data_IF_214527457928
#
_entry.id   IF_214527457928
#
_cell.length_a   1.000
_cell.length_b   1.000
_cell.length_c   1.000
_cell.angle_alpha   90.00
_cell.angle_beta   90.00
_cell.angle_gamma   90.00
#
_symmetry.space_group_name_H-M   'P 1'
#
loop_
_entity.id
_entity.type
_entity.pdbx_description
1 polymer ?
#
# COMPACT_ATOMS: atom_id res chain seq x y z
N UNK A 1 -9.40 13.99 26.59
CA UNK A 1 -10.45 13.70 25.72
C UNK A 1 -12.13 14.85 25.72
N UNK A 2 -11.83 15.21 27.16
CA UNK A 2 -13.01 16.00 27.62
C UNK A 2 -12.31 17.58 27.10
N UNK A 3 -11.30 17.64 27.40
CA UNK A 3 -10.65 18.79 26.83
C UNK A 3 -11.00 19.38 25.63
N UNK A 4 -10.91 18.26 24.61
CA UNK A 4 -11.25 18.79 22.85
C UNK A 4 -12.78 19.13 22.80
N UNK A 5 -13.47 18.39 23.26
CA UNK A 5 -14.65 19.01 23.30
C UNK A 5 -15.16 19.88 23.89
N UNK A 6 -14.68 20.06 25.19
CA UNK A 6 -14.72 21.63 25.34
C UNK A 6 -14.53 23.00 24.55
N UNK A 7 -12.88 22.33 24.23
CA UNK A 7 -12.20 23.55 22.89
C UNK A 7 -13.91 23.56 21.94
N UNK A 8 -13.82 22.64 21.86
CA UNK A 8 -14.95 22.56 20.26
C UNK A 8 -16.06 23.33 20.51
N UNK A 9 -16.66 22.82 21.50
CA UNK A 9 -18.22 23.80 22.36
C UNK A 9 -17.75 25.00 22.33
N UNK A 10 -16.66 25.58 23.03
CA UNK A 10 -16.42 26.88 23.94
C UNK A 10 -15.60 28.15 23.18
N UNK A 11 -14.69 27.30 22.49
CA UNK A 11 -13.57 28.12 21.83
C UNK A 11 -13.62 27.67 19.87
N UNK A 12 -13.38 27.25 19.32
CA UNK A 12 -13.15 26.75 18.29
C UNK A 12 -13.86 25.50 17.39
N UNK A 13 -14.67 25.90 16.60
CA UNK A 13 -15.34 24.97 15.62
C UNK A 13 -14.62 23.93 15.19
N UNK A 14 -13.03 24.57 14.76
CA UNK A 14 -12.38 24.11 13.49
C UNK A 14 -10.95 23.31 14.41
N UNK A 15 -10.95 22.06 15.09
CA UNK A 15 -9.79 21.44 15.64
C UNK A 15 -9.49 19.80 14.89
N UNK A 16 -7.98 20.13 14.48
CA UNK A 16 -7.15 19.20 13.69
C UNK A 16 -6.35 18.43 14.79
N UNK A 17 -6.97 17.17 14.87
CA UNK A 17 -6.12 16.46 15.36
C UNK A 17 -5.74 15.06 14.75
N UNK A 18 -3.78 14.75 14.68
CA UNK A 18 -3.37 13.81 14.06
C UNK A 18 -2.59 12.57 14.63
N UNK A 19 -2.30 11.09 14.64
CA UNK A 19 -1.75 10.23 15.00
C UNK A 19 -1.63 9.54 13.85
N UNK A 20 -0.18 8.29 14.72
CA UNK A 20 -0.17 7.45 14.10
C UNK A 20 -0.41 6.00 13.79
N UNK A 21 -1.74 6.35 14.52
CA UNK A 21 -2.52 5.09 14.38
C UNK A 21 -3.99 5.10 14.26
N UNK A 22 -4.65 4.58 13.18
CA UNK A 22 -5.65 5.29 12.85
C UNK A 22 -7.11 4.60 13.45
N UNK A 23 -6.76 3.55 14.31
CA UNK A 23 -8.08 2.43 15.24
C UNK A 23 -8.18 3.36 16.39
N UNK A 24 -6.94 3.53 17.10
CA UNK A 24 -7.04 4.72 18.54
C UNK A 24 -7.66 5.77 18.39
N UNK A 25 -7.20 6.50 17.32
CA UNK A 25 -7.92 7.66 16.70
C UNK A 25 -9.08 8.04 16.78
N UNK A 26 -9.58 6.87 15.92
CA UNK A 26 -10.67 7.00 15.32
C UNK A 26 -11.68 6.29 16.44
N UNK A 27 -11.29 4.97 17.19
CA UNK A 27 -12.31 4.45 18.37
C UNK A 27 -12.36 5.68 19.22
N UNK A 28 -11.16 6.46 19.90
CA UNK A 28 -10.93 7.13 21.14
C UNK A 28 -11.70 8.88 20.70
N UNK A 29 -11.77 8.90 19.61
CA UNK A 29 -12.46 10.50 19.14
C UNK A 29 -13.61 10.21 18.60
N UNK A 30 -14.29 9.00 18.27
CA UNK A 30 -15.65 8.60 17.68
C UNK A 30 -16.74 8.29 18.62
N UNK A 31 -15.72 7.58 20.20
CA UNK A 31 -16.15 7.26 21.42
C UNK A 31 -16.88 9.08 21.87
N UNK A 32 -15.75 9.62 22.04
CA UNK A 32 -15.22 11.10 22.42
C UNK A 32 -16.73 12.70 21.98
N UNK A 33 -16.45 12.23 20.56
CA UNK A 33 -17.03 13.29 19.52
C UNK A 33 -18.61 12.94 19.19
N UNK A 34 -18.45 11.57 18.99
CA UNK A 34 -20.23 11.04 18.71
C UNK A 34 -20.86 11.76 17.31
N UNK A 35 -19.99 11.55 16.14
CA UNK A 35 -20.09 12.17 15.14
C UNK A 35 -19.95 13.41 14.53
N UNK A 36 -18.79 14.14 15.45
CA UNK A 36 -18.01 15.42 15.11
C UNK A 36 -17.07 15.65 14.49
N UNK A 37 -16.84 14.30 14.61
CA UNK A 37 -15.10 13.83 13.51
C UNK A 37 -15.60 13.61 12.22
N UNK A 38 -14.11 13.89 10.99
CA UNK A 38 -14.22 13.01 10.33
C UNK A 38 -12.67 12.74 10.05
N UNK A 39 -12.64 12.11 9.57
CA UNK A 39 -10.96 10.59 9.43
C UNK A 39 -10.49 10.95 7.91
N UNK A 40 -9.63 11.89 7.82
CA UNK A 40 -8.88 11.52 6.28
C UNK A 40 -7.20 10.97 6.51
N UNK A 41 -7.11 9.91 6.24
CA UNK A 41 -6.04 9.24 6.20
C UNK A 41 -5.07 9.79 5.47
N UNK A 42 -3.92 10.16 5.96
CA UNK A 42 -2.71 10.87 5.24
C UNK A 42 -1.54 9.81 5.07
N UNK A 43 -1.21 9.85 3.62
CA UNK A 43 -0.60 9.06 2.82
C UNK A 43 0.81 9.92 2.94
N UNK A 44 2.19 9.07 2.48
CA UNK A 44 3.14 9.81 1.95
C UNK A 44 2.80 10.96 0.82
N UNK A 45 4.01 11.19 0.47
CA UNK A 45 3.29 12.06 -0.99
C UNK A 45 3.53 11.62 -2.47
N UNK A 46 2.01 11.58 -2.81
CA UNK A 46 2.09 11.44 -4.28
C UNK A 46 2.86 11.55 -5.49
N UNK A 47 3.00 10.99 -6.46
CA UNK A 47 3.81 11.46 -7.53
C UNK A 47 3.77 12.95 -7.75
N UNK A 48 2.52 13.79 -8.36
CA UNK A 48 2.55 14.75 -8.26
C UNK A 48 2.73 15.86 -7.23
N UNK A 49 2.62 15.39 -5.98
CA UNK A 49 3.10 16.82 -4.77
C UNK A 49 4.41 15.99 -4.37
N UNK A 50 5.36 14.89 -5.31
CA UNK A 50 6.49 14.82 -5.71
C UNK A 50 6.92 15.78 -6.30
N UNK A 51 6.57 15.83 -7.17
CA UNK A 51 6.89 16.63 -8.35
C UNK A 51 6.80 18.11 -7.90
N UNK A 52 5.98 18.69 -7.39
CA UNK A 52 5.92 19.89 -6.79
C UNK A 52 7.20 19.69 -5.64
N UNK A 53 7.19 19.05 -4.70
CA UNK A 53 7.95 19.30 -4.32
C UNK A 53 10.09 19.81 -4.69
N UNK A 54 10.09 18.48 -5.89
CA UNK A 54 11.33 18.92 -6.45
C UNK A 54 11.51 19.84 -7.52
N UNK A 55 10.08 20.30 -7.84
CA UNK A 55 9.75 21.91 -9.02
C UNK A 55 10.32 21.10 -10.21
N UNK A 56 9.14 20.50 -10.27
CA UNK A 56 9.34 19.65 -12.07
C UNK A 56 8.01 19.50 -12.30
N UNK A 57 7.96 20.54 -13.48
CA UNK A 57 6.28 20.88 -14.21
C UNK A 57 5.30 19.20 -14.32
N UNK A 58 4.56 19.29 -14.19
CA UNK A 58 3.55 18.52 -14.43
C UNK A 58 2.59 18.52 -15.76
N UNK A 59 2.85 19.80 -16.04
CA UNK A 59 1.45 20.51 -17.17
C UNK A 59 2.24 21.11 -17.94
N UNK A 60 1.66 21.31 -19.19
CA UNK A 60 2.34 21.97 -20.70
C UNK A 60 3.99 21.62 -21.10
N UNK A 61 4.41 20.41 -20.83
CA UNK A 61 5.71 20.12 -20.63
C UNK A 61 6.20 19.62 -21.95
N UNK A 62 7.27 20.37 -22.02
CA UNK A 62 8.31 20.02 -23.18
C UNK A 62 8.88 19.05 -23.46
N UNK A 63 9.85 18.41 -24.23
CA UNK A 63 10.30 17.10 -24.22
C UNK A 63 11.70 16.87 -22.96
N UNK A 64 12.57 18.07 -22.56
CA UNK A 64 13.11 18.02 -21.48
C UNK A 64 12.60 17.98 -20.34
N UNK A 65 11.11 18.29 -20.30
CA UNK A 65 10.64 18.14 -19.02
C UNK A 65 9.94 16.49 -19.19
N UNK A 66 9.69 15.75 -20.66
CA UNK A 66 9.29 14.66 -20.30
C UNK A 66 10.53 13.63 -19.57
N UNK A 67 11.56 14.17 -20.00
CA UNK A 67 13.09 13.32 -19.47
C UNK A 67 13.01 13.39 -17.89
N UNK A 68 12.86 14.64 -17.68
CA UNK A 68 13.06 15.18 -16.01
C UNK A 68 11.66 14.29 -15.44
N UNK A 69 10.43 14.49 -15.94
CA UNK A 69 9.83 13.50 -15.60
C UNK A 69 9.44 12.01 -15.00
N UNK A 70 10.42 11.42 -16.43
CA UNK A 70 10.29 10.12 -16.28
C UNK A 70 11.71 9.70 -15.40
N UNK A 71 12.83 10.70 -15.12
CA UNK A 71 13.47 10.67 -14.36
C UNK A 71 12.86 10.90 -12.65
N UNK A 72 12.15 11.51 -12.41
CA UNK A 72 11.31 12.10 -11.70
C UNK A 72 10.78 10.45 -11.13
N UNK A 73 9.83 10.02 -11.72
CA UNK A 73 9.22 8.31 -11.26
C UNK A 73 10.03 7.56 -11.05
N UNK A 74 11.62 7.32 -11.91
CA UNK A 74 12.17 5.79 -11.06
C UNK A 74 12.52 6.51 -9.84
N UNK A 75 13.25 7.53 -9.41
CA UNK A 75 13.61 8.16 -8.38
C UNK A 75 12.34 7.96 -7.20
N UNK A 76 10.81 8.35 -7.80
CA UNK A 76 9.84 8.41 -7.13
C UNK A 76 9.65 7.05 -6.62
N UNK A 77 9.86 5.76 -7.30
CA UNK A 77 9.50 4.62 -7.67
C UNK A 77 10.45 3.94 -6.65
N UNK A 78 11.52 4.28 -6.35
CA UNK A 78 12.55 3.58 -5.23
C UNK A 78 12.99 4.12 -4.41
N UNK A 79 12.98 5.76 -4.36
CA UNK A 79 13.33 6.26 -3.58
C UNK A 79 11.64 6.40 -2.02
N UNK A 80 12.52 7.62 -1.47
CA UNK A 80 10.89 7.22 -0.31
C UNK A 80 9.88 8.86 -0.66
N UNK A 81 8.58 9.09 -0.62
CA UNK A 81 7.99 9.22 -0.61
C UNK A 81 7.59 10.33 0.71
N UNK A 82 8.23 10.33 1.66
CA UNK A 82 7.95 10.86 3.16
C UNK A 82 8.85 12.67 2.52
N UNK A 83 8.40 13.57 3.23
CA UNK A 83 8.51 14.84 2.64
C UNK A 83 9.72 15.32 3.25
N UNK A 84 10.59 15.08 4.28
CA UNK A 84 11.55 15.27 5.09
C UNK A 84 12.64 14.52 4.12
N UNK A 85 12.30 13.05 3.87
CA UNK A 85 13.62 12.27 3.13
C UNK A 85 13.72 12.87 1.73
N UNK A 86 12.45 13.56 0.82
CA UNK A 86 12.49 13.95 -0.49
C UNK A 86 13.24 15.37 -0.50
N UNK A 87 13.74 16.15 0.56
CA UNK A 87 13.82 17.00 0.45
C UNK A 87 15.19 17.15 1.03
N UNK A 88 16.01 15.87 1.53
CA UNK A 88 17.08 15.96 2.24
C UNK A 88 17.89 15.52 0.55
N UNK A 89 19.15 15.94 0.79
CA UNK A 89 19.99 15.47 -0.67
C UNK A 89 20.58 15.00 -0.11
N UNK A 90 21.76 14.67 0.83
CA UNK A 90 22.36 13.62 1.44
C UNK A 90 22.09 12.07 1.38
N UNK A 91 22.48 11.20 0.65
CA UNK A 91 21.67 9.95 0.50
C UNK A 91 21.87 8.95 2.13
N UNK A 92 23.19 8.99 2.25
CA UNK A 92 23.16 8.64 3.39
C UNK A 92 22.82 8.97 4.61
N UNK A 93 22.00 10.57 5.06
CA UNK A 93 21.15 10.96 5.74
C UNK A 93 19.77 10.59 5.56
N UNK A 94 19.23 10.18 4.51
CA UNK A 94 17.90 9.79 3.85
C UNK A 94 17.76 8.48 4.54
N UNK A 95 18.69 7.81 4.26
CA UNK A 95 18.76 5.79 4.50
C UNK A 95 19.08 6.31 5.73
N UNK A 96 19.40 7.13 6.54
CA UNK A 96 19.57 7.15 8.24
C UNK A 96 17.64 7.53 8.56
N UNK A 97 17.19 8.80 8.18
CA UNK A 97 15.84 9.09 8.48
C UNK A 97 14.94 7.35 8.17
N UNK A 98 15.15 7.41 6.81
CA UNK A 98 14.28 6.17 6.67
C UNK A 98 14.06 4.85 8.05
N UNK A 99 15.47 4.57 8.18
CA UNK A 99 16.00 3.22 9.42
C UNK A 99 14.59 4.00 10.33
N UNK A 100 15.32 5.65 11.19
CA UNK A 100 14.53 6.20 12.14
C UNK A 100 13.28 6.08 12.42
N UNK A 101 12.31 6.06 10.77
CA UNK A 101 10.79 5.97 10.85
C UNK A 101 10.52 4.55 11.14
N UNK A 102 11.27 4.01 10.79
CA UNK A 102 10.92 1.99 10.74
C UNK A 102 11.61 1.95 12.07
N UNK A 103 12.18 2.32 12.51
CA UNK A 103 12.14 1.91 13.89
C UNK A 103 11.04 2.57 15.05
N UNK A 104 10.93 3.95 14.61
CA UNK A 104 9.85 4.69 15.24
C UNK A 104 8.61 3.64 15.21
N UNK A 105 8.21 3.74 14.22
CA UNK A 105 6.68 2.61 14.48
C UNK A 105 6.99 1.37 14.37
N UNK A 106 8.32 0.64 14.64
CA UNK A 106 8.52 -0.69 15.42
C UNK A 106 8.67 -0.75 16.54
N UNK A 107 9.23 0.07 17.00
CA UNK A 107 9.20 0.00 18.80
C UNK A 107 8.26 1.04 19.56
N UNK A 108 7.79 2.41 19.40
CA UNK A 108 6.67 3.21 19.64
C UNK A 108 5.36 2.06 19.20
N UNK A 109 5.09 2.05 18.51
CA UNK A 109 3.64 2.04 17.66
C UNK A 109 3.28 0.64 17.62
N UNK A 110 4.23 -0.65 17.94
CA UNK A 110 4.19 -1.41 17.93
C UNK A 110 4.60 -2.16 19.34
N UNK A 111 5.82 -2.50 19.43
CA UNK A 111 6.08 -2.97 20.24
C UNK A 111 5.52 -2.50 22.08
N UNK A 112 6.15 -1.30 22.16
CA UNK A 112 6.14 -0.34 23.32
C UNK A 112 3.98 -0.77 23.43
N UNK A 113 3.22 -0.37 22.44
CA UNK A 113 1.92 -0.07 22.34
C UNK A 113 1.15 -1.59 23.02
N UNK A 114 1.53 -2.41 22.14
CA UNK A 114 0.85 -4.12 21.95
C UNK A 114 1.91 -4.96 22.99
N UNK A 115 2.72 -4.45 23.87
CA UNK A 115 3.63 -4.89 24.70
C UNK A 115 4.52 -6.31 24.20
N UNK A 116 4.79 -6.22 22.98
CA UNK A 116 5.02 -7.46 22.01
C UNK A 116 6.94 -7.50 22.51
N UNK A 117 6.87 -9.09 23.32
CA UNK A 117 7.91 -9.70 24.17
C UNK A 117 9.06 -9.75 22.82
N UNK A 118 8.65 -10.87 21.54
CA UNK A 118 9.06 -11.52 20.98
C UNK A 118 9.83 -10.04 19.82
N UNK A 119 10.50 -9.33 20.05
CA UNK A 119 11.09 -8.45 18.93
C UNK A 119 11.40 -8.64 17.75
N UNK A 120 12.59 -9.85 17.96
CA UNK A 120 13.19 -10.32 17.01
C UNK A 120 12.25 -11.36 16.04
N UNK A 121 11.73 -12.31 16.52
CA UNK A 121 10.37 -12.42 15.53
C UNK A 121 9.41 -11.60 14.68
N UNK A 122 8.93 -10.88 15.84
CA UNK A 122 8.29 -9.75 15.22
C UNK A 122 8.88 -8.82 13.83
N UNK A 123 10.21 -8.43 13.95
CA UNK A 123 11.51 -8.04 12.83
C UNK A 123 11.57 -9.22 11.82
N UNK A 124 11.43 -10.28 12.30
CA UNK A 124 11.59 -11.32 10.99
C UNK A 124 10.38 -11.27 10.16
N UNK A 125 8.97 -11.25 10.77
CA UNK A 125 7.85 -11.10 10.28
C UNK A 125 7.47 -9.81 9.25
N UNK A 126 8.25 -8.48 9.77
CA UNK A 126 8.02 -7.51 9.06
C UNK A 126 8.73 -7.91 7.84
N UNK A 127 9.74 -8.41 7.86
CA UNK A 127 10.60 -8.83 6.62
C UNK A 127 10.45 -9.97 5.57
N UNK A 128 9.85 -10.41 5.97
CA UNK A 128 8.81 -11.75 5.50
C UNK A 128 7.75 -11.32 4.37
N UNK A 129 6.62 -10.41 4.83
CA UNK A 129 5.38 -9.63 4.74
C UNK A 129 6.31 -8.48 3.61
N UNK A 130 7.48 -7.75 3.36
CA UNK A 130 8.38 -7.12 3.03
C UNK A 130 8.88 -7.64 1.53
N UNK A 131 9.42 -8.86 1.55
CA UNK A 131 9.83 -9.83 0.52
C UNK A 131 8.65 -10.76 -0.06
N UNK A 132 7.51 -10.44 0.53
CA UNK A 132 6.57 -11.12 -0.04
C UNK A 132 5.52 -10.02 -0.98
N UNK A 133 5.69 -8.96 -0.82
CA UNK A 133 4.85 -7.70 -0.81
C UNK A 133 4.24 -7.95 -2.60
N UNK A 134 3.09 -7.84 -3.19
CA UNK A 134 2.49 -7.90 -3.73
C UNK A 134 1.64 -9.16 -4.09
N UNK A 135 2.46 -10.29 -3.32
CA UNK A 135 2.00 -11.89 -3.51
C UNK A 135 0.61 -11.83 -2.67
N UNK A 136 -0.27 -12.62 -2.96
CA UNK A 136 -0.83 -13.56 -1.62
C UNK A 136 -0.12 -14.02 -0.87
N UNK A 137 0.02 -13.62 0.21
CA UNK A 137 0.65 -14.36 1.33
C UNK A 137 -0.13 -15.27 2.54
N UNK A 138 0.08 -16.13 2.91
CA UNK A 138 -0.53 -17.02 3.90
C UNK A 138 0.52 -17.03 5.55
N UNK A 139 -0.08 -16.08 6.17
CA UNK A 139 0.35 -16.47 7.74
C UNK A 139 0.97 -18.08 8.17
N UNK A 140 -0.15 -18.86 7.42
CA UNK A 140 0.52 -20.09 8.07
C UNK A 140 1.65 -20.62 7.05
N UNK A 141 2.23 -20.17 6.35
CA UNK A 141 3.46 -20.45 5.69
C UNK A 141 4.31 -19.93 6.02
N UNK A 142 4.23 -18.47 7.08
CA UNK A 142 5.31 -17.80 7.60
C UNK A 142 5.55 -18.34 9.07
N UNK A 143 4.31 -18.82 9.42
CA UNK A 143 4.29 -19.21 10.87
C UNK A 143 4.77 -20.62 10.97
N UNK A 144 4.99 -21.60 9.85
CA UNK A 144 5.76 -22.83 9.58
C UNK A 144 7.44 -22.40 9.32
N UNK A 145 7.91 -21.53 8.64
CA UNK A 145 9.22 -21.20 8.04
C UNK A 145 9.41 -20.66 9.66
N UNK A 146 9.46 -19.36 10.19
CA UNK A 146 9.67 -19.45 11.84
C UNK A 146 9.52 -20.34 12.54
N UNK A 147 8.81 -21.29 12.72
CA UNK A 147 9.14 -22.17 13.54
C UNK A 147 10.22 -23.23 13.10
N UNK A 148 10.19 -23.33 12.32
CA UNK A 148 11.65 -24.58 11.10
C UNK A 148 13.24 -23.33 11.66
N UNK A 149 12.97 -22.12 11.58
CA UNK A 149 14.14 -21.71 12.62
C UNK A 149 13.98 -21.82 14.10
N UNK A 150 13.38 -22.27 14.45
CA UNK A 150 12.99 -22.47 16.05
C UNK A 150 13.05 -21.33 16.89
N UNK A 151 12.48 -20.47 16.13
CA UNK A 151 11.65 -19.01 16.81
C UNK A 151 10.45 -19.44 17.70
N UNK A 152 10.24 -19.01 18.63
CA UNK A 152 9.05 -18.99 19.60
C UNK A 152 7.61 -18.06 19.17
N UNK A 153 6.47 -18.41 18.19
CA UNK A 153 5.58 -17.83 18.46
C UNK A 153 4.07 -18.60 18.17
N UNK A 154 3.04 -18.13 18.40
CA UNK A 154 2.12 -18.25 18.17
C UNK A 154 1.29 -18.25 16.62
N UNK A 155 0.47 -18.98 16.04
CA UNK A 155 -0.49 -18.52 15.17
C UNK A 155 -0.55 -16.96 15.12
N UNK A 156 -1.55 -17.45 16.69
CA UNK A 156 -2.69 -16.43 16.69
C UNK A 156 -2.13 -14.40 16.95
N UNK A 157 -0.81 -15.01 17.28
CA UNK A 157 0.37 -14.01 17.38
C UNK A 157 0.79 -13.10 16.06
N UNK A 158 0.73 -13.76 15.24
CA UNK A 158 0.83 -13.53 14.15
C UNK A 158 -0.25 -12.94 12.97
N UNK A 159 -1.13 -13.45 13.27
CA UNK A 159 -2.46 -12.39 12.62
C UNK A 159 -2.62 -11.77 13.33
N UNK A 160 -2.80 -11.31 14.78
CA UNK A 160 -2.75 -10.15 15.73
C UNK A 160 -1.54 -8.82 14.78
N UNK A 161 -0.49 -9.23 14.91
CA UNK A 161 0.69 -8.42 14.29
C UNK A 161 0.46 -8.19 13.06
N UNK A 162 -0.13 -9.32 12.23
CA UNK A 162 -0.77 -8.41 10.69
C UNK A 162 -1.74 -7.46 10.86
N UNK A 163 -2.73 -7.24 12.23
CA UNK A 163 -3.90 -6.00 12.12
C UNK A 163 -2.72 -4.81 12.68
N UNK A 164 -2.25 -5.45 13.73
CA UNK A 164 -1.67 -4.13 14.15
C UNK A 164 -0.41 -3.33 13.50
N UNK A 165 -0.02 -4.19 12.49
CA UNK A 165 0.58 -3.77 11.37
C UNK A 165 0.02 -2.87 10.22
N UNK A 166 -0.49 -2.94 9.70
CA UNK A 166 -2.08 -2.08 9.33
C UNK A 166 -2.56 -1.25 9.98
N UNK A 167 -3.19 -1.50 11.59
CA UNK A 167 -3.14 -0.44 12.39
C UNK A 167 -2.30 0.91 12.66
N UNK A 168 -1.20 0.56 12.32
CA UNK A 168 -0.17 1.82 12.51
C UNK A 168 0.05 2.25 10.98
N UNK A 169 -0.03 1.96 9.71
CA UNK A 169 0.18 1.92 8.66
C UNK A 169 1.19 1.72 8.01
N UNK A 170 2.16 0.83 8.87
CA UNK A 170 3.23 0.72 8.24
C UNK A 170 3.02 -0.50 6.57
N UNK A 171 1.93 -1.34 6.83
CA UNK A 171 1.17 -2.10 5.98
C UNK A 171 -0.16 -1.61 5.45
N UNK A 172 -0.26 -1.80 4.13
CA UNK A 172 -2.14 -1.73 3.44
C UNK A 172 -2.00 -3.57 3.23
N UNK A 173 -3.15 -3.62 2.99
CA UNK A 173 -3.61 -5.34 2.68
C UNK A 173 -4.72 -5.26 2.17
N UNK A 174 -4.92 -6.01 0.72
CA UNK A 174 -5.94 -6.35 0.37
C UNK A 174 -6.29 -7.51 0.08
N UNK A 175 -7.76 -8.17 0.07
CA UNK A 175 -8.26 -9.58 0.52
C UNK A 175 -8.75 -9.39 -0.92
N UNK A 176 -8.80 -10.99 -1.65
CA UNK A 176 -9.38 -11.95 -2.39
C UNK A 176 -10.66 -11.69 -2.68
N UNK A 177 -10.55 -10.65 -3.81
CA UNK A 177 -12.45 -10.81 -4.44
C UNK A 177 -13.41 -11.80 -4.39
N UNK A 178 -14.06 -12.05 -4.04
CA UNK A 178 -15.12 -12.62 -3.86
C UNK A 178 -16.78 -12.46 -3.46
N UNK A 179 -17.74 -12.94 -3.81
CA UNK A 179 -18.63 -12.71 -3.70
C UNK A 179 -19.47 -13.13 -2.11
N UNK A 180 -18.53 -14.02 -1.40
CA UNK A 180 -18.65 -14.36 0.03
C UNK A 180 -18.11 -14.16 1.12
N UNK A 181 -18.38 -13.45 1.71
CA UNK A 181 -17.85 -12.89 3.08
C UNK A 181 -17.23 -14.01 3.88
N UNK A 182 -17.34 -15.06 3.97
CA UNK A 182 -16.67 -15.78 4.94
C UNK A 182 -15.79 -16.27 4.02
N UNK A 183 -15.94 -16.47 2.53
CA UNK A 183 -14.40 -16.81 1.81
C UNK A 183 -13.58 -15.81 1.62
N UNK A 184 -13.80 -14.32 2.13
CA UNK A 184 -13.03 -13.22 2.11
C UNK A 184 -12.19 -13.28 3.17
N UNK A 185 -12.27 -13.54 4.31
CA UNK A 185 -11.62 -13.57 5.59
C UNK A 185 -10.98 -14.90 5.36
N UNK A 186 -10.95 -15.97 4.94
CA UNK A 186 -10.25 -17.30 4.77
C UNK A 186 -9.31 -17.08 3.80
N UNK A 187 -9.42 -15.71 2.79
CA UNK A 187 -8.34 -16.17 1.53
C UNK A 187 -6.97 -15.48 1.94
N UNK A 188 -5.95 -15.80 1.59
CA UNK A 188 -4.75 -15.22 1.67
C UNK A 188 -4.99 -14.03 1.36
N UNK A 189 -4.16 -12.34 2.28
CA UNK A 189 -4.24 -11.65 1.71
C UNK A 189 -2.98 -10.80 1.01
N UNK A 190 -3.24 -9.99 -0.06
CA UNK A 190 -2.15 -9.10 -0.58
C UNK A 190 -1.48 -8.21 0.14
N UNK A 191 -0.05 -7.80 0.51
CA UNK A 191 -0.11 -7.06 1.75
C UNK A 191 1.15 -6.02 0.84
N UNK A 192 1.09 -4.55 1.18
CA UNK A 192 1.96 -3.01 0.47
C UNK A 192 2.30 -2.48 1.64
N UNK A 193 3.25 -1.68 1.58
CA UNK A 193 4.08 -1.12 2.14
C UNK A 193 3.68 0.32 1.93
N UNK A 194 3.69 1.32 3.15
CA UNK A 194 3.57 2.38 3.26
C UNK A 194 4.07 3.14 2.34
N UNK A 195 5.92 2.76 2.21
CA UNK A 195 6.75 3.33 1.39
C UNK A 195 7.63 2.44 0.87
N UNK A 196 8.29 2.96 -0.63
CA UNK A 196 8.90 2.04 -1.37
C UNK A 196 10.61 2.18 -0.85
N UNK A 197 11.12 3.35 -0.57
CA UNK A 197 12.32 3.78 0.10
C UNK A 197 12.49 3.72 1.34
N UNK A 198 11.38 3.82 2.16
CA UNK A 198 11.29 2.60 3.54
C UNK A 198 11.87 1.24 3.80
N UNK A 199 11.24 0.29 2.34
CA UNK A 199 11.38 -1.18 2.44
C UNK A 199 12.55 -0.75 2.42
N UNK A 200 13.31 -0.43 1.09
CA UNK A 200 14.67 -0.37 0.43
C UNK A 200 15.89 -0.06 1.72
N UNK A 201 15.36 0.28 2.68
CA UNK A 201 16.27 0.99 3.54
C UNK A 201 16.81 -0.34 4.34
N UNK A 202 15.26 -1.23 4.72
CA UNK A 202 15.20 -2.07 5.63
C UNK A 202 15.23 -3.53 5.17
N UNK A 203 15.44 -3.15 3.83
CA UNK A 203 15.64 -4.67 2.84
C UNK A 203 17.13 -4.57 2.03
N UNK A 204 17.87 -5.02 1.74
CA UNK A 204 18.60 -5.23 0.65
C UNK A 204 17.85 -5.69 -0.67
N UNK A 205 18.37 -4.46 -1.47
CA UNK A 205 17.67 -3.76 -2.93
C UNK A 205 17.83 -5.42 -3.71
N UNK A 206 16.80 -6.11 -4.27
CA UNK A 206 16.96 -7.23 -5.73
C UNK A 206 16.60 -6.53 -6.93
N UNK A 207 17.64 -6.92 -7.49
CA UNK A 207 17.25 -6.61 -9.09
C UNK A 207 16.14 -6.55 -9.93
N UNK A 208 15.21 -7.05 -9.13
CA UNK A 208 14.14 -7.70 -9.81
C UNK A 208 12.39 -7.32 -9.10
N UNK A 209 12.72 -6.19 -8.35
CA UNK A 209 11.75 -6.09 -7.55
C UNK A 209 10.94 -4.41 -8.13
N UNK A 210 11.45 -4.40 -9.39
CA UNK A 210 10.61 -2.49 -9.86
C UNK A 210 9.01 -3.00 -9.78
N UNK A 211 8.74 -4.07 -10.70
CA UNK A 211 7.11 -4.70 -10.83
C UNK A 211 6.93 -4.52 -9.55
N UNK A 212 7.07 -5.08 -8.55
CA UNK A 212 6.15 -4.91 -7.08
C UNK A 212 6.30 -3.13 -6.45
N UNK A 213 7.54 -2.89 -6.83
CA UNK A 213 7.71 -1.34 -6.46
C UNK A 213 6.81 -0.34 -7.19
N UNK A 214 6.29 -0.56 -8.53
CA UNK A 214 5.33 -0.28 -9.52
C UNK A 214 4.00 -0.31 -9.01
N UNK A 215 4.06 -1.87 -8.53
CA UNK A 215 2.27 -2.42 -8.23
C UNK A 215 2.02 -1.67 -6.72
N UNK A 216 3.25 -1.27 -5.67
CA UNK A 216 2.71 -1.21 -4.52
C UNK A 216 2.39 0.67 -4.70
N UNK A 217 3.01 1.31 -5.57
CA UNK A 217 2.85 2.57 -5.63
C UNK A 217 0.97 3.12 -6.81
N UNK A 218 1.42 2.31 -6.76
CA UNK A 218 -0.39 1.83 -7.57
C UNK A 218 -1.14 1.62 -6.39
N UNK A 219 -1.39 0.90 -6.16
CA UNK A 219 -1.84 0.84 -4.95
C UNK A 219 -2.18 2.11 -4.02
N UNK A 220 -1.03 2.54 -3.62
CA UNK A 220 -1.14 3.58 -2.72
C UNK A 220 -1.74 4.98 -3.74
N UNK A 221 -1.55 4.85 -4.61
CA UNK A 221 -2.39 6.27 -5.47
C UNK A 221 -4.22 5.78 -5.65
N UNK A 222 -4.37 4.27 -5.92
CA UNK A 222 -5.69 4.14 -5.71
C UNK A 222 -6.24 4.84 -4.03
N UNK A 223 -5.87 3.75 -2.94
CA UNK A 223 -5.84 4.43 -2.01
C UNK A 223 -6.06 5.96 -1.27
N UNK A 224 -6.04 6.60 -2.24
CA UNK A 224 -5.52 7.96 -1.97
C UNK A 224 -6.80 8.67 -2.72
N UNK A 225 -7.56 8.09 -3.58
CA UNK A 225 -8.34 8.52 -4.87
C UNK A 225 -9.61 7.53 -4.60
N UNK A 226 -9.54 6.54 -3.83
CA UNK A 226 -10.58 5.65 -3.17
C UNK A 226 -11.93 6.55 -2.69
N UNK A 227 -13.31 6.83 -3.27
CA UNK A 227 -14.00 7.29 -2.30
C UNK A 227 -14.55 6.29 -1.10
N UNK A 228 -15.49 6.90 -0.06
CA UNK A 228 -15.81 5.91 0.90
C UNK A 228 -16.52 4.57 0.76
N UNK A 229 -17.39 4.81 -0.49
CA UNK A 229 -17.49 3.62 -0.65
C UNK A 229 -17.07 2.52 -1.59
N UNK A 230 -15.66 3.15 -1.94
CA UNK A 230 -14.71 2.27 -2.77
C UNK A 230 -13.78 1.38 -2.04
N UNK A 231 -14.00 0.14 -2.40
CA UNK A 231 -13.22 -1.50 -1.91
C UNK A 231 -12.54 -1.76 -3.11
N UNK A 232 -11.02 -2.04 -2.70
CA UNK A 232 -10.05 -2.48 -3.57
C UNK A 232 -9.80 -3.54 -3.03
N UNK A 233 -9.71 -4.83 -3.82
CA UNK A 233 -9.44 -6.09 -3.90
C UNK A 233 -8.66 -6.42 -5.13
N UNK A 234 -8.13 -8.17 -5.35
CA UNK A 234 -7.61 -8.54 -6.25
C UNK A 234 -8.15 -9.57 -6.43
N UNK A 235 -7.41 -10.21 -7.92
CA UNK A 235 -8.91 -11.11 -8.37
C UNK A 235 -7.66 -12.55 -8.43
N UNK A 236 -8.00 -13.54 -8.33
CA UNK A 236 -7.06 -14.64 -8.58
C UNK A 236 -8.01 -15.96 -8.84
N UNK A 237 -7.61 -16.07 -10.19
CA UNK A 237 -8.48 -17.77 -10.87
C UNK A 237 -7.53 -18.62 -10.98
N UNK A 238 -7.11 -19.03 -12.59
CA UNK A 238 -6.49 -19.99 -12.88
C UNK A 238 -5.20 -18.62 -13.40
N UNK A 239 -5.57 -17.60 -13.34
CA UNK A 239 -4.87 -16.12 -13.60
C UNK A 239 -5.05 -15.21 -12.76
N UNK A 240 -4.15 -14.14 -12.52
CA UNK A 240 -4.56 -13.28 -11.56
C UNK A 240 -4.75 -11.39 -12.06
N UNK A 241 -5.43 -10.77 -11.51
CA UNK A 241 -5.42 -9.12 -11.93
C UNK A 241 -5.03 -8.70 -10.47
N UNK A 242 -4.35 -7.76 -10.88
CA UNK A 242 -3.94 -7.12 -9.27
C UNK A 242 -4.90 -6.19 -8.38
N UNK A 243 -5.97 -5.78 -9.18
CA UNK A 243 -6.63 -4.63 -8.86
C UNK A 243 -7.96 -4.62 -9.08
N UNK A 244 -9.12 -5.34 -8.28
CA UNK A 244 -10.85 -5.37 -8.68
C UNK A 244 -10.90 -3.90 -7.93
N UNK A 245 -11.76 -2.75 -8.50
CA UNK A 245 -11.91 -1.86 -7.63
C UNK A 245 -13.72 -1.89 -7.94
N UNK A 246 -14.36 -2.06 -6.67
CA UNK A 246 -15.34 -2.04 -6.99
C UNK A 246 -16.21 -0.42 -5.65
N UNK A 247 -17.06 -0.50 -6.45
CA UNK A 247 -17.95 0.79 -5.91
C UNK A 247 -19.15 0.35 -5.42
N UNK A 248 -19.42 0.23 -4.53
CA UNK A 248 -21.37 -0.16 -4.16
C UNK A 248 -21.14 -1.66 -4.30
N UNK A 249 -21.83 -1.64 -5.23
CA UNK A 249 -22.85 -3.06 -5.49
C UNK A 249 -22.11 -3.66 -7.38
N UNK A 250 -21.09 -2.54 -8.09
CA UNK A 250 -20.78 -3.17 -9.28
C UNK A 250 -19.03 -2.29 -9.39
N UNK A 251 -18.44 -3.54 -10.15
CA UNK A 251 -16.83 -3.65 -10.19
C UNK A 251 -17.00 -2.05 -11.39
N UNK A 252 -16.24 -1.52 -10.55
CA UNK A 252 -15.69 -0.09 -11.16
C UNK A 252 -14.27 -0.18 -12.22
N UNK A 253 -13.29 -0.57 -12.22
CA UNK A 253 -12.69 -0.79 -13.15
C UNK A 253 -11.62 -2.47 -12.41
N UNK A 254 -10.91 -2.86 -13.65
CA UNK A 254 -9.86 -3.61 -13.20
C UNK A 254 -8.67 -2.81 -13.75
N UNK A 255 -7.80 -3.99 -12.85
CA UNK A 255 -6.21 -2.65 -13.06
C UNK A 255 -5.38 -4.10 -13.18
N UNK A 256 -4.44 -4.23 -14.08
CA UNK A 256 -3.18 -4.64 -14.19
C UNK A 256 -1.95 -4.22 -14.13
N UNK A 257 -1.18 -4.38 -13.40
CA UNK A 257 0.26 -3.83 -12.96
C UNK A 257 1.74 -4.78 -13.47
N UNK A 258 2.32 -3.92 -14.41
CA UNK A 258 3.38 -5.09 -14.90
C UNK A 258 4.90 -3.65 -15.09
N UNK A 259 5.97 -4.57 -15.24
CA UNK A 259 7.26 -3.46 -15.80
C UNK A 259 7.15 -2.93 -16.85
N UNK A 260 6.99 -4.17 -17.82
CA UNK A 260 6.86 -4.04 -19.21
C UNK A 260 5.68 -5.27 -20.06
N UNK A 261 5.84 -4.58 -21.15
CA UNK A 261 5.16 -5.95 -21.99
C UNK A 261 5.76 -6.41 -23.38
N UNK A 262 7.14 -6.10 -23.19
CA UNK A 262 8.13 -6.45 -24.36
C UNK A 262 8.14 -7.98 -24.70
N UNK A 263 8.07 -8.75 -23.68
CA UNK A 263 7.76 -10.27 -23.57
C UNK A 263 6.98 -10.25 -23.90
N UNK A 264 6.58 -11.26 -25.04
CA UNK A 264 5.34 -12.03 -25.68
C UNK A 264 4.75 -12.95 -24.28
N UNK A 265 5.14 -13.65 -23.44
CA UNK A 265 4.53 -14.44 -22.44
C UNK A 265 4.28 -13.60 -21.45
N UNK A 266 4.73 -12.53 -20.98
CA UNK A 266 4.68 -11.97 -20.26
C UNK A 266 3.34 -11.35 -20.77
N UNK A 267 3.42 -10.15 -21.83
CA UNK A 267 2.14 -9.78 -22.58
C UNK A 267 0.52 -10.58 -22.76
N UNK A 268 1.14 -12.09 -23.38
CA UNK A 268 0.02 -12.78 -22.85
C UNK A 268 -0.37 -13.14 -21.72
N UNK A 269 0.16 -13.41 -20.66
CA UNK A 269 -0.05 -13.50 -19.35
C UNK A 269 -0.89 -12.68 -18.80
N UNK A 270 -0.68 -11.15 -18.81
CA UNK A 270 -0.87 -10.01 -18.20
C UNK A 270 -2.37 -9.96 -18.80
N UNK A 271 -2.56 -9.59 -20.75
CA UNK A 271 -4.11 -9.73 -20.80
C UNK A 271 -4.77 -10.65 -20.37
N UNK A 272 -4.45 -12.31 -20.43
CA UNK A 272 -5.55 -13.45 -19.98
C UNK A 272 -6.13 -12.77 -18.73
N UNK A 273 -4.81 -12.33 -17.69
CA UNK A 273 -4.99 -12.06 -16.77
C UNK A 273 -6.76 -11.07 -16.54
N UNK A 274 -6.25 -10.15 -16.84
CA UNK A 274 -7.45 -8.99 -16.82
C UNK A 274 -8.37 -9.25 -17.69
N UNK A 275 -8.79 -10.43 -18.69
CA UNK A 275 -9.99 -10.45 -19.75
C UNK A 275 -10.45 -11.71 -18.79
N UNK A 276 -9.64 -13.08 -17.92
CA UNK A 276 -10.43 -13.62 -16.73
C UNK A 276 -11.12 -13.05 -15.43
N UNK A 277 -10.80 -11.57 -15.31
CA UNK A 277 -11.19 -11.37 -14.14
C UNK A 277 -12.34 -10.20 -14.42
N UNK A 278 -12.42 -9.72 -15.94
CA UNK A 278 -13.53 -8.88 -16.56
C UNK A 278 -15.09 -9.96 -17.01
N UNK A 279 -14.58 -11.15 -16.91
CA UNK A 279 -15.83 -12.15 -17.36
C UNK A 279 -16.14 -12.55 -15.96
N UNK A 280 -15.43 -12.59 -15.13
CA UNK A 280 -15.97 -12.84 -13.92
C UNK A 280 -16.94 -12.08 -13.43
N UNK A 281 -16.87 -10.56 -13.11
CA UNK A 281 -17.16 -9.67 -12.73
C UNK A 281 -18.13 -8.90 -13.48
N UNK A 282 -17.80 -9.21 -15.16
CA UNK A 282 -18.66 -8.26 -15.44
C UNK A 282 -18.55 -7.00 -16.02
N UNK A 283 -16.92 -6.84 -15.71
CA UNK A 283 -16.61 -5.05 -15.96
C UNK A 283 -15.50 -5.03 -17.10
N UNK A 284 -16.02 -4.42 -18.26
CA UNK A 284 -15.41 -4.14 -19.31
C UNK A 284 -14.19 -2.75 -19.32
N UNK A 285 -14.41 -2.28 -18.50
CA UNK A 285 -13.20 -0.80 -17.73
C UNK A 285 -12.04 -1.57 -17.62
N UNK A 286 -10.87 -1.79 -18.56
CA UNK A 286 -9.80 -2.87 -17.77
C UNK A 286 -8.75 -1.52 -18.34
N UNK A 287 -7.52 -2.11 -17.70
CA UNK A 287 -6.31 -0.94 -17.62
C UNK A 287 -5.52 -1.28 -17.62
N UNK A 288 -4.11 -2.14 -18.30
CA UNK A 288 -2.94 -2.32 -17.77
C UNK A 288 -1.89 -1.36 -17.38
N UNK A 289 -0.91 -1.16 -16.29
CA UNK A 289 -0.15 -0.32 -15.78
C UNK A 289 1.24 -0.53 -16.09
N UNK A 290 2.01 0.11 -17.26
CA UNK A 290 3.35 -0.57 -17.53
C UNK A 290 4.46 0.87 -17.01
N UNK A 291 5.45 0.76 -17.40
CA UNK A 291 6.53 1.83 -16.70
C UNK A 291 6.50 3.29 -17.65
N UNK A 292 6.39 2.33 -19.03
CA UNK A 292 6.90 3.38 -20.13
C UNK A 292 6.48 3.08 -21.43
N UNK A 293 4.96 2.46 -21.42
CA UNK A 293 4.80 1.79 -22.79
C UNK A 293 3.21 2.24 -22.71
N UNK A 294 2.63 2.76 -23.90
CA UNK A 294 1.47 3.15 -24.02
C UNK A 294 0.93 2.73 -25.35
N UNK A 295 -0.26 2.32 -25.14
CA UNK A 295 -1.22 1.34 -26.16
C UNK A 295 -2.61 1.28 -26.04
N UNK A 296 -3.10 1.03 -26.88
CA UNK A 296 -4.69 0.52 -26.95
C UNK A 296 -4.74 -0.78 -27.68
N UNK A 297 -5.08 -1.82 -26.61
CA UNK A 297 -5.78 -3.29 -27.18
C UNK A 297 -6.86 -3.54 -27.67
N UNK A 298 -7.31 -3.80 -28.77
CA UNK A 298 -8.96 -3.97 -29.22
C UNK A 298 -8.88 -5.23 -29.17
N UNK A 299 -9.42 -6.48 -28.43
CA UNK A 299 -9.79 -7.98 -28.09
C UNK A 299 -11.25 -7.91 -28.78
N UNK A 300 -11.20 -8.60 -29.90
CA UNK A 300 -12.35 -8.98 -30.48
C UNK A 300 -13.51 -9.76 -29.73
N UNK A 301 -14.88 -8.80 -29.62
CA UNK A 301 -15.95 -9.40 -28.74
C UNK A 301 -15.85 -8.84 -27.12
N UNK A 302 -14.87 -7.41 -27.05
CA UNK A 302 -14.66 -6.61 -26.03
C UNK A 302 -14.14 -5.44 -26.28
#
# INVERSE_FOLDING_TARGET
KLFVVRVYKTYCQHIYISGSNAKMLSQEITTTLRGYGVEYPTYPLSFAEYCRFKNIPTKHLLEDDLVRLRLAWDNYNTESAFPEVVLEKEKSIREKLLQGYYNAMLFRDLVERYSISQVGTLRYFIKRLMNNLTKPTSINAIYNDIRSQGLKVTKDDLYLWADYLCECFMFIRISKFTKSLVKEQRNAFKYYFIDNGMRQAVLLPQSHDNGKLLENNVLLHLCRNCGMLDKITYYQGNKECDFVIQQADHIKQLIQVTWTMDDKETREREINGILEASRVTDCNNMLIITHDEEETITIEDK
#
